data_IF_250881442227
#
_entry.id   IF_250881442227
#
_cell.length_a   1.000
_cell.length_b   1.000
_cell.length_c   1.000
_cell.angle_alpha   90.00
_cell.angle_beta   90.00
_cell.angle_gamma   90.00
#
_symmetry.space_group_name_H-M   'P 1'
#
loop_
_entity.id
_entity.type
_entity.pdbx_description
1 polymer ?
#
# COMPACT_ATOMS: atom_id res chain seq x y z
N UNK A 1 1.87 -11.29 -14.96
CA UNK A 1 0.38 -10.62 -14.35
C UNK A 1 -0.61 -11.85 -13.92
N UNK A 2 -0.64 -12.82 -14.86
CA UNK A 2 -1.66 -13.96 -14.44
C UNK A 2 -1.30 -14.61 -13.43
N UNK A 3 -0.16 -15.24 -13.62
CA UNK A 3 0.15 -16.10 -12.09
C UNK A 3 -0.09 -15.52 -11.21
N UNK A 4 0.72 -14.48 -10.71
CA UNK A 4 0.97 -13.47 -9.42
C UNK A 4 -0.31 -13.14 -9.15
N UNK A 5 -1.58 -12.46 -10.31
CA UNK A 5 -2.68 -12.44 -9.45
C UNK A 5 -3.41 -13.88 -8.99
N UNK A 6 -3.08 -15.16 -9.67
CA UNK A 6 -3.91 -16.29 -9.43
C UNK A 6 -3.61 -16.26 -7.40
N UNK A 7 -1.59 -16.57 -7.33
CA UNK A 7 -1.38 -16.41 -6.16
C UNK A 7 -2.17 -15.56 -5.08
N UNK A 8 -2.11 -14.42 -5.18
CA UNK A 8 -2.81 -13.32 -4.36
C UNK A 8 -3.87 -13.95 -3.90
N UNK A 9 -4.85 -14.57 -4.95
CA UNK A 9 -6.20 -14.46 -4.78
C UNK A 9 -6.14 -16.06 -3.84
N UNK A 10 -5.69 -16.59 -4.19
CA UNK A 10 -5.26 -17.98 -3.22
C UNK A 10 -4.74 -17.53 -1.70
N UNK A 11 -4.41 -16.67 -1.74
CA UNK A 11 -3.94 -16.03 -0.34
C UNK A 11 -4.88 -15.85 0.30
N UNK A 12 -6.21 -15.28 -0.18
CA UNK A 12 -7.46 -14.82 0.22
C UNK A 12 -6.90 -13.19 -0.08
N UNK A 13 -6.29 -12.54 -1.02
CA UNK A 13 -6.19 -10.83 -1.44
C UNK A 13 -7.42 -10.65 -1.89
N UNK A 14 -8.03 -9.35 -1.25
CA UNK A 14 -9.53 -8.57 -1.70
C UNK A 14 -8.94 -7.69 -3.11
N UNK A 15 -8.01 -7.12 -3.41
CA UNK A 15 -7.96 -6.16 -4.28
C UNK A 15 -6.01 -6.40 -4.81
N UNK A 16 -5.65 -6.27 -6.09
CA UNK A 16 -4.30 -6.16 -6.16
C UNK A 16 -4.03 -5.42 -7.13
N UNK A 17 -3.03 -4.45 -7.02
CA UNK A 17 -2.44 -3.33 -8.01
C UNK A 17 -1.38 -4.11 -9.22
N UNK A 18 -1.77 -2.91 -10.80
CA UNK A 18 -0.66 -3.34 -10.97
C UNK A 18 0.05 -1.79 -11.30
N UNK A 19 1.82 -1.96 -11.92
CA UNK A 19 2.04 -0.77 -12.40
C UNK A 19 2.16 -0.88 -14.18
N UNK A 20 2.87 0.35 -14.50
CA UNK A 20 2.83 0.40 -16.52
C UNK A 20 4.61 0.51 -16.00
N UNK A 21 4.92 -0.05 -15.35
CA UNK A 21 7.06 -0.18 -15.65
C UNK A 21 7.30 -1.54 -16.10
N UNK A 22 8.13 -1.52 -16.74
CA UNK A 22 9.63 -2.36 -17.12
C UNK A 22 9.57 -3.03 -15.77
N UNK A 23 9.11 -4.52 -15.79
CA UNK A 23 9.68 -5.17 -14.63
C UNK A 23 11.27 -5.44 -14.33
N UNK A 24 11.61 -5.84 -15.66
CA UNK A 24 13.12 -6.11 -15.28
C UNK A 24 13.91 -4.18 -14.86
N UNK A 25 13.24 -3.37 -15.03
CA UNK A 25 13.79 -2.14 -14.21
C UNK A 25 13.15 -1.29 -13.40
N UNK A 26 12.07 -2.27 -12.35
CA UNK A 26 11.05 -1.62 -11.85
C UNK A 26 11.64 -0.98 -10.63
N UNK A 27 11.18 0.39 -10.51
CA UNK A 27 11.60 1.40 -9.17
C UNK A 27 10.44 1.73 -7.72
N UNK A 28 10.87 2.02 -6.99
CA UNK A 28 9.83 2.48 -5.99
C UNK A 28 9.42 3.99 -7.11
N UNK A 29 7.86 3.98 -7.06
CA UNK A 29 7.61 5.78 -7.66
C UNK A 29 8.21 6.75 -7.10
N UNK A 30 8.94 6.96 -5.94
CA UNK A 30 9.26 8.46 -5.92
C UNK A 30 11.37 8.44 -5.62
N UNK A 31 11.79 6.88 -6.52
CA UNK A 31 12.53 7.08 -7.20
C UNK A 31 13.06 7.58 -8.51
N UNK A 32 14.40 7.76 -8.94
CA UNK A 32 14.76 8.00 -10.00
C UNK A 32 14.82 6.55 -11.46
N UNK A 33 15.14 6.73 -12.49
CA UNK A 33 15.26 5.56 -13.55
C UNK A 33 14.31 4.97 -14.15
N UNK A 34 13.00 5.23 -13.39
CA UNK A 34 11.35 4.29 -14.18
C UNK A 34 11.48 4.54 -15.54
N UNK A 35 11.05 2.90 -15.88
CA UNK A 35 10.99 2.69 -17.33
C UNK A 35 9.47 2.33 -17.41
N UNK A 36 8.67 3.13 -18.41
CA UNK A 36 7.61 2.98 -18.73
C UNK A 36 7.40 1.67 -19.90
N UNK A 37 6.12 1.11 -19.65
CA UNK A 37 5.95 0.46 -21.23
C UNK A 37 4.85 1.04 -21.66
N UNK A 38 4.70 0.41 -22.63
CA UNK A 38 3.97 1.12 -23.59
C UNK A 38 2.50 0.93 -23.18
N UNK A 39 1.11 1.68 -23.15
CA UNK A 39 0.01 1.93 -22.81
C UNK A 39 -0.68 0.40 -22.75
N UNK A 40 -0.61 -0.01 -24.25
CA UNK A 40 -1.42 -1.18 -24.94
C UNK A 40 -0.67 -2.83 -23.97
N UNK A 41 0.52 -2.38 -23.71
CA UNK A 41 1.18 -3.30 -22.37
C UNK A 41 0.93 -3.98 -21.29
N UNK A 42 0.55 -2.29 -20.71
CA UNK A 42 -0.04 -2.36 -19.29
C UNK A 42 -1.65 -2.76 -19.53
N UNK A 43 -2.23 -2.59 -20.17
CA UNK A 43 -4.09 -3.16 -20.62
C UNK A 43 -3.75 -4.40 -21.08
N UNK A 44 -2.89 -5.12 -21.52
CA UNK A 44 -2.73 -6.06 -21.61
C UNK A 44 -2.51 -7.06 -19.74
N UNK A 45 -1.41 -6.62 -19.23
CA UNK A 45 -1.52 -6.81 -17.54
C UNK A 45 -2.79 -6.54 -17.02
N UNK A 46 -3.39 -5.74 -17.29
CA UNK A 46 -4.85 -5.68 -16.40
C UNK A 46 -5.73 -6.85 -17.09
N UNK A 47 -5.72 -6.36 -18.49
CA UNK A 47 -6.50 -7.99 -18.75
C UNK A 47 -5.75 -9.24 -18.15
N UNK A 48 -5.04 -9.85 -17.84
CA UNK A 48 -4.13 -10.44 -17.76
C UNK A 48 -5.11 -11.09 -16.04
N UNK A 49 -4.88 -9.86 -15.28
CA UNK A 49 -5.30 -9.99 -14.13
C UNK A 49 -6.78 -10.48 -14.12
N UNK A 50 -7.72 -9.77 -14.91
CA UNK A 50 -8.46 -9.47 -14.71
C UNK A 50 -9.16 -11.50 -15.27
N UNK A 51 -8.80 -11.80 -16.46
CA UNK A 51 -8.89 -13.32 -16.25
C UNK A 51 -8.63 -14.09 -15.52
N UNK A 52 -7.40 -13.80 -14.54
CA UNK A 52 -6.88 -14.38 -13.45
C UNK A 52 -7.95 -14.91 -12.57
N UNK A 53 -8.60 -13.33 -12.05
CA UNK A 53 -10.15 -13.24 -11.71
C UNK A 53 -10.57 -14.02 -11.55
N UNK A 54 -11.41 -13.79 -13.26
CA UNK A 54 -12.50 -14.75 -13.64
C UNK A 54 -12.44 -16.01 -13.56
N UNK A 55 -11.11 -17.10 -13.91
CA UNK A 55 -10.54 -18.33 -13.80
C UNK A 55 -11.14 -18.72 -12.70
N UNK A 56 -10.21 -17.62 -11.83
CA UNK A 56 -10.40 -18.72 -10.51
C UNK A 56 -12.30 -18.16 -9.78
N UNK A 57 -12.86 -17.50 -10.53
CA UNK A 57 -14.19 -17.32 -10.39
C UNK A 57 -14.33 -15.79 -8.88
N UNK A 58 -13.71 -15.33 -8.71
CA UNK A 58 -13.78 -14.64 -7.72
C UNK A 58 -13.73 -13.10 -8.05
N UNK A 59 -14.67 -12.37 -7.45
CA UNK A 59 -14.62 -10.71 -7.87
C UNK A 59 -13.46 -9.99 -7.51
N UNK A 60 -12.31 -10.46 -7.46
CA UNK A 60 -11.24 -9.36 -6.93
C UNK A 60 -10.64 -8.19 -7.72
N UNK A 61 -10.90 -7.07 -6.80
CA UNK A 61 -10.43 -5.61 -7.56
C UNK A 61 -9.00 -5.53 -7.84
N UNK A 62 -8.85 -4.99 -9.53
CA UNK A 62 -7.89 -4.59 -10.31
C UNK A 62 -7.77 -2.91 -9.62
N UNK A 63 -6.45 -3.21 -9.16
CA UNK A 63 -5.76 -1.08 -9.42
C UNK A 63 -5.12 -0.87 -10.00
N UNK A 64 -5.25 -0.03 -11.49
CA UNK A 64 -3.87 0.01 -12.30
C UNK A 64 -3.57 1.47 -11.81
N UNK A 65 -2.16 1.13 -11.85
CA UNK A 65 -1.04 2.39 -11.47
C UNK A 65 -0.40 2.89 -12.78
N UNK A 66 -0.32 3.94 -12.53
CA UNK A 66 0.43 4.86 -13.34
C UNK A 66 1.84 5.98 -12.67
N UNK A 67 3.24 5.75 -12.94
CA UNK A 67 4.30 5.94 -12.85
C UNK A 67 4.60 6.95 -13.93
N UNK A 68 3.78 7.55 -14.74
CA UNK A 68 4.00 8.44 -15.79
C UNK A 68 4.88 10.07 -15.14
N UNK A 69 4.29 10.29 -13.77
CA UNK A 69 3.83 11.86 -13.78
C UNK A 69 5.86 11.69 -12.86
N UNK A 70 6.58 11.28 -12.85
CA UNK A 70 8.53 11.24 -12.97
C UNK A 70 9.29 9.97 -13.69
N UNK A 71 8.16 9.15 -14.68
CA UNK A 71 9.27 8.29 -15.15
C UNK A 71 9.46 9.20 -16.33
N UNK A 72 10.71 9.53 -17.27
CA UNK A 72 11.51 9.42 -18.42
C UNK A 72 11.93 8.91 -19.11
N UNK A 73 11.55 7.63 -19.21
CA UNK A 73 11.65 5.99 -20.04
C UNK A 73 10.93 5.62 -20.71
N UNK A 74 10.75 5.36 -21.79
CA UNK A 74 9.56 4.47 -22.07
C UNK A 74 10.59 3.56 -23.38
N UNK A 75 9.92 2.07 -22.98
CA UNK A 75 10.14 0.98 -23.84
C UNK A 75 10.65 1.26 -25.10
N UNK A 76 9.34 1.76 -26.28
CA UNK A 76 9.31 2.23 -27.65
C UNK A 76 7.51 3.04 -27.29
N UNK A 77 8.18 3.64 -28.62
CA UNK A 77 6.90 4.40 -29.10
C UNK A 77 5.61 3.46 -30.20
N UNK A 78 6.05 2.18 -29.76
CA UNK A 78 5.01 1.61 -30.69
C UNK A 78 3.51 1.84 -30.82
N UNK A 79 3.29 2.64 -29.52
CA UNK A 79 2.22 2.92 -29.07
C UNK A 79 1.98 4.44 -29.51
N UNK A 80 0.78 4.76 -30.91
CA UNK A 80 0.68 6.18 -31.00
C UNK A 80 -0.03 7.05 -29.53
N UNK A 81 -0.78 6.47 -28.57
CA UNK A 81 -1.36 7.39 -27.41
C UNK A 81 0.20 7.58 -26.71
N UNK A 82 1.43 7.54 -26.67
CA UNK A 82 2.22 7.37 -25.82
C UNK A 82 3.48 8.10 -27.05
N UNK A 83 3.48 8.18 -27.89
CA UNK A 83 4.08 9.26 -29.23
C UNK A 83 4.36 10.81 -28.40
N UNK A 84 2.99 11.60 -28.42
CA UNK A 84 2.73 13.05 -28.12
C UNK A 84 3.65 13.13 -26.85
N UNK A 85 3.63 12.07 -25.94
CA UNK A 85 5.27 11.79 -24.80
C UNK A 85 6.14 12.18 -24.95
N UNK A 86 6.89 11.34 -26.73
CA UNK A 86 8.24 11.39 -26.55
C UNK A 86 8.69 12.57 -27.23
N UNK A 87 10.13 12.54 -26.81
CA UNK A 87 11.41 13.72 -26.98
C UNK A 87 12.22 12.63 -27.69
N UNK A 88 11.35 13.12 -29.09
CA UNK A 88 12.59 12.20 -30.71
C UNK A 88 13.89 12.90 -30.22
N UNK A 89 13.59 14.44 -30.26
CA UNK A 89 15.10 15.17 -30.44
C UNK A 89 16.24 14.84 -29.67
N UNK A 90 15.93 14.34 -28.21
CA UNK A 90 16.29 13.72 -27.39
C UNK A 90 16.93 12.41 -27.44
N UNK A 91 16.74 11.66 -28.79
CA UNK A 91 17.47 10.38 -29.20
C UNK A 91 16.93 9.65 -28.10
N UNK A 92 17.45 7.94 -28.37
CA UNK A 92 17.39 7.28 -27.74
C UNK A 92 18.46 6.96 -26.52
N UNK A 93 18.64 6.07 -25.26
CA UNK A 93 19.46 6.21 -25.01
C UNK A 93 20.10 4.71 -25.21
N UNK A 94 21.73 4.63 -24.44
CA UNK A 94 22.22 3.54 -24.50
C UNK A 94 21.49 2.29 -25.07
N UNK A 95 20.92 1.37 -24.02
CA UNK A 95 20.26 0.64 -24.18
C UNK A 95 18.78 0.68 -24.80
N UNK A 96 18.36 1.32 -25.27
CA UNK A 96 17.63 1.62 -26.67
C UNK A 96 16.09 2.36 -25.99
N UNK A 97 16.32 3.02 -25.07
CA UNK A 97 15.09 3.57 -24.25
C UNK A 97 14.54 4.61 -24.76
N UNK A 98 13.25 5.12 -24.87
CA UNK A 98 12.93 6.28 -25.43
C UNK A 98 12.94 6.87 -24.16
N UNK A 99 13.33 8.37 -24.74
CA UNK A 99 13.22 9.96 -23.40
C UNK A 99 11.67 10.37 -23.80
N UNK A 100 10.84 10.63 -22.67
CA UNK A 100 9.54 11.12 -22.47
C UNK A 100 9.44 12.20 -21.48
N UNK A 101 8.71 12.63 -22.09
CA UNK A 101 7.92 14.11 -21.46
C UNK A 101 7.32 13.38 -20.42
N UNK A 102 8.01 13.79 -19.37
CA UNK A 102 6.91 13.14 -17.62
C UNK A 102 5.78 14.26 -17.33
N UNK A 103 4.75 13.76 -16.96
CA UNK A 103 3.82 14.85 -15.60
C UNK A 103 2.68 14.04 -16.03
N UNK A 104 1.72 15.26 -15.64
CA UNK A 104 0.14 15.14 -15.22
C UNK A 104 -0.69 14.88 -16.33
N UNK A 105 -0.49 15.01 -17.45
CA UNK A 105 -1.25 15.39 -18.66
C UNK A 105 -0.48 13.70 -19.56
N UNK A 106 0.53 13.16 -19.04
CA UNK A 106 1.07 11.84 -19.85
C UNK A 106 -0.02 10.81 -18.70
N UNK A 107 -0.43 10.92 -17.44
CA UNK A 107 -0.96 10.10 -16.73
C UNK A 107 -2.51 10.31 -16.88
N UNK A 108 -2.83 11.81 -17.08
CA UNK A 108 -4.44 11.51 -17.55
C UNK A 108 -4.75 10.28 -18.70
N UNK A 109 -3.73 10.58 -20.06
CA UNK A 109 -4.33 10.50 -20.94
C UNK A 109 -4.05 8.48 -20.58
N UNK A 110 -2.92 8.27 -20.16
CA UNK A 110 -2.64 6.63 -19.79
C UNK A 110 -4.03 5.94 -18.41
N UNK A 111 -4.52 6.85 -17.66
CA UNK A 111 -5.34 6.13 -16.80
C UNK A 111 -6.61 6.62 -17.58
N UNK A 112 -7.22 7.03 -18.23
CA UNK A 112 -8.15 7.25 -19.01
C UNK A 112 -8.30 6.47 -20.04
N UNK A 113 -6.96 5.93 -21.08
CA UNK A 113 -7.16 4.14 -21.51
C UNK A 113 -6.95 3.23 -20.19
N UNK A 114 -6.87 3.23 -19.04
CA UNK A 114 -6.76 2.05 -18.35
C UNK A 114 -8.37 1.81 -17.24
N UNK A 115 -8.48 2.84 -17.56
CA UNK A 115 -10.20 2.86 -16.78
C UNK A 115 -11.16 1.54 -17.27
N UNK A 116 -11.38 1.34 -18.42
CA UNK A 116 -12.04 0.41 -18.52
C UNK A 116 -11.29 -1.66 -18.07
N UNK A 117 -10.70 -1.34 -17.73
CA UNK A 117 -9.40 -2.59 -17.48
C UNK A 117 -8.85 -2.68 -15.98
N UNK A 118 -10.00 -1.84 -15.31
CA UNK A 118 -9.80 -2.00 -13.69
C UNK A 118 -10.53 -1.24 -13.12
N UNK A 119 -10.83 -1.49 -11.59
CA UNK A 119 -11.80 -1.01 -10.37
C UNK A 119 -11.73 0.27 -10.06
N UNK A 120 -10.27 0.41 -10.00
CA UNK A 120 -9.39 2.14 -9.43
C UNK A 120 -8.26 2.62 -10.45
N UNK A 121 -8.15 3.39 -10.15
CA UNK A 121 -7.20 4.12 -10.64
C UNK A 121 -6.18 4.72 -9.97
N UNK A 122 -4.36 4.75 -9.82
CA UNK A 122 -3.80 5.64 -8.98
C UNK A 122 -2.63 5.76 -10.07
N UNK A 123 -2.16 7.73 -9.35
CA UNK A 123 -1.17 8.02 -10.07
C UNK A 123 -0.39 8.37 -9.16
N UNK A 124 0.71 7.75 -9.36
CA UNK A 124 2.05 8.30 -8.00
C UNK A 124 2.23 9.38 -8.87
N UNK A 125 3.03 10.35 -7.57
CA UNK A 125 2.51 11.65 -7.24
C UNK A 125 4.54 11.91 -6.60
N UNK A 126 4.79 13.20 -7.32
CA UNK A 126 6.43 13.12 -6.51
C UNK A 126 6.36 14.03 -5.12
N UNK A 127 4.74 14.57 -5.32
CA UNK A 127 4.62 15.62 -3.70
C UNK A 127 3.33 15.26 -3.12
N UNK A 128 2.42 15.47 -1.95
CA UNK A 128 1.54 15.79 -1.32
C UNK A 128 0.97 16.95 -1.80
N UNK A 129 0.34 16.68 -3.07
CA UNK A 129 -0.64 18.30 -3.44
C UNK A 129 -1.90 17.69 -4.17
N UNK A 130 -2.58 18.28 -2.99
CA UNK A 130 -4.09 18.41 -3.48
C UNK A 130 -5.34 18.89 -4.65
N UNK A 131 -3.82 20.02 -5.23
CA UNK A 131 -4.18 21.02 -6.51
C UNK A 131 -4.04 19.95 -7.80
N UNK A 132 -2.75 19.16 -7.70
CA UNK A 132 -2.74 17.71 -8.46
C UNK A 132 -3.57 16.95 -8.47
N UNK A 133 -4.03 16.69 -6.98
CA UNK A 133 -4.73 15.19 -7.20
C UNK A 133 -6.23 15.58 -7.69
N UNK A 134 -6.54 17.09 -7.10
CA UNK A 134 -7.78 17.62 -7.97
C UNK A 134 -7.90 17.32 -9.63
N UNK A 135 -7.07 18.03 -10.21
CA UNK A 135 -6.34 17.63 -11.58
C UNK A 135 -7.22 16.51 -12.52
N UNK A 136 -5.98 15.48 -11.78
CA UNK A 136 -5.91 14.04 -11.97
C UNK A 136 -7.70 13.66 -12.16
N UNK A 137 -8.16 13.59 -10.85
CA UNK A 137 -9.28 13.38 -10.71
C UNK A 137 -10.48 13.56 -11.59
N UNK A 138 -10.44 15.35 -11.63
CA UNK A 138 -11.34 15.85 -12.65
C UNK A 138 -10.83 15.61 -14.77
N UNK A 139 -9.70 15.36 -14.58
CA UNK A 139 -9.67 14.88 -15.70
C UNK A 139 -10.05 13.43 -16.03
N UNK A 140 -9.67 12.38 -15.09
CA UNK A 140 -10.42 10.99 -15.62
C UNK A 140 -11.92 10.91 -15.56
N UNK A 141 -12.42 11.61 -14.46
CA UNK A 141 -14.06 11.89 -14.31
C UNK A 141 -14.46 12.61 -15.27
N UNK A 142 -14.35 13.78 -16.29
CA UNK A 142 -14.80 13.94 -17.64
C UNK A 142 -14.80 12.52 -18.63
N UNK A 143 -13.85 11.67 -18.49
CA UNK A 143 -14.27 10.61 -19.31
C UNK A 143 -14.82 9.73 -18.68
N UNK A 144 -14.60 9.13 -17.42
CA UNK A 144 -15.02 8.12 -17.04
C UNK A 144 -15.81 8.51 -15.54
N UNK A 145 -16.69 9.27 -15.32
CA UNK A 145 -17.62 9.92 -14.10
C UNK A 145 -17.92 9.04 -13.21
N UNK A 146 -17.28 9.04 -11.82
CA UNK A 146 -17.21 8.20 -10.91
C UNK A 146 -16.51 7.50 -10.75
N UNK A 147 -15.79 7.40 -11.73
CA UNK A 147 -14.54 6.39 -11.34
C UNK A 147 -13.44 6.19 -10.01
N UNK A 148 -13.48 4.95 -9.62
CA UNK A 148 -13.01 4.90 -7.94
C UNK A 148 -11.52 5.52 -8.27
N UNK A 149 -10.79 6.28 -7.68
CA UNK A 149 -9.11 6.27 -7.73
C UNK A 149 -8.82 5.96 -6.31
N UNK A 150 -7.01 5.84 -6.47
CA UNK A 150 -6.28 5.75 -5.27
C UNK A 150 -5.23 6.72 -4.83
N UNK A 151 -4.82 6.52 -3.90
CA UNK A 151 -3.87 7.85 -3.47
C UNK A 151 -3.30 6.96 -2.68
N UNK A 152 -1.99 7.19 -2.56
CA UNK A 152 -0.45 6.77 -1.70
C UNK A 152 -0.05 8.04 -0.76
N UNK A 153 -0.30 7.88 -0.04
CA UNK A 153 -0.19 8.92 1.42
C UNK A 153 1.50 8.78 1.67
N UNK A 154 2.01 8.41 0.67
CA UNK A 154 3.97 8.12 0.92
C UNK A 154 4.70 8.78 1.72
N UNK A 155 5.33 7.76 2.97
CA UNK A 155 6.26 8.07 3.62
C UNK A 155 7.66 8.67 2.99
N UNK A 156 7.58 8.53 1.49
CA UNK A 156 8.88 9.10 1.14
C UNK A 156 8.37 10.64 0.86
N UNK A 157 7.46 11.40 1.34
CA UNK A 157 7.37 12.78 0.74
C UNK A 157 8.09 13.10 2.67
N UNK A 158 8.68 14.26 2.41
CA UNK A 158 8.49 14.76 3.87
C UNK A 158 7.59 15.79 3.60
N UNK A 159 6.31 15.35 5.13
CA UNK A 159 5.29 15.81 4.67
C UNK A 159 5.25 17.27 5.70
N UNK A 160 5.88 18.05 6.45
CA UNK A 160 5.82 19.00 7.22
C UNK A 160 6.51 20.02 6.52
N UNK A 161 7.56 19.74 5.64
CA UNK A 161 8.53 20.22 4.19
C UNK A 161 7.22 20.95 3.60
N UNK A 162 6.10 20.12 3.22
CA UNK A 162 5.49 20.20 2.28
C UNK A 162 4.36 21.20 3.01
N UNK A 163 3.41 20.46 3.57
CA UNK A 163 2.18 21.15 3.64
C UNK A 163 2.27 21.71 5.47
N UNK A 164 1.60 22.44 5.84
CA UNK A 164 1.40 23.17 7.08
C UNK A 164 0.15 22.15 7.69
N UNK A 165 0.55 21.76 9.30
CA UNK A 165 -0.36 20.93 10.36
C UNK A 165 -2.00 21.09 9.54
N UNK A 166 -2.65 22.05 9.12
CA UNK A 166 -4.12 21.89 9.17
C UNK A 166 -4.12 21.38 7.96
N UNK A 167 -3.25 21.26 6.94
CA UNK A 167 -3.65 20.77 5.19
C UNK A 167 -3.28 19.28 6.02
N UNK A 168 -2.14 18.99 6.49
CA UNK A 168 -2.33 17.86 6.91
C UNK A 168 -3.68 17.01 7.24
N UNK A 169 -4.01 17.56 8.45
CA UNK A 169 -4.85 17.61 8.85
C UNK A 169 -6.33 16.76 8.07
N UNK A 170 -6.46 17.75 6.97
CA UNK A 170 -7.69 17.58 6.11
C UNK A 170 -7.55 16.77 5.07
N UNK A 171 -6.02 16.19 4.63
CA UNK A 171 -5.47 16.18 3.64
C UNK A 171 -6.46 14.71 3.01
N UNK A 172 -6.73 14.07 3.73
CA UNK A 172 -7.59 12.38 3.67
C UNK A 172 -8.81 12.58 3.04
N UNK A 173 -9.50 13.82 3.91
CA UNK A 173 -10.82 14.15 3.40
C UNK A 173 -10.94 14.61 2.52
N UNK A 174 -10.36 15.79 2.14
CA UNK A 174 -10.51 16.61 0.94
C UNK A 174 -10.20 15.31 -0.67
N UNK A 175 -9.31 14.09 -0.59
CA UNK A 175 -9.10 13.84 -1.07
C UNK A 175 -9.87 12.48 -1.25
N UNK A 176 -10.83 12.49 -0.25
CA UNK A 176 -12.10 11.62 -0.47
C UNK A 176 -13.23 12.03 -1.22
N UNK A 177 -13.56 13.51 -1.15
CA UNK A 177 -14.65 14.28 -1.85
C UNK A 177 -13.79 14.25 -3.35
N UNK A 178 -12.66 13.83 -4.04
CA UNK A 178 -12.46 14.41 -4.71
C UNK A 178 -12.65 12.91 -5.54
N UNK A 179 -12.87 11.51 -4.86
CA UNK A 179 -13.11 10.13 -5.21
C UNK A 179 -12.42 9.39 -5.28
N UNK A 180 -10.92 9.59 -4.40
CA UNK A 180 -10.61 8.72 -3.71
C UNK A 180 -10.30 8.16 -2.63
N UNK A 181 -11.10 6.83 -2.93
CA UNK A 181 -11.95 5.77 -2.24
C UNK A 181 -11.10 5.16 -1.61
N UNK A 182 -9.96 4.47 -2.21
CA UNK A 182 -9.08 3.94 -1.62
C UNK A 182 -7.52 5.00 -1.13
N UNK A 183 -7.46 5.03 -0.07
CA UNK A 183 -6.17 5.96 0.43
C UNK A 183 -5.10 4.96 1.19
N UNK A 184 -4.11 4.67 1.23
CA UNK A 184 -3.23 4.23 2.16
C UNK A 184 -1.57 4.53 2.47
N UNK A 185 -0.64 4.25 3.31
CA UNK A 185 0.33 4.54 3.65
C UNK A 185 1.29 3.46 3.63
N UNK A 186 2.25 3.45 2.43
CA UNK A 186 2.82 2.53 2.10
C UNK A 186 3.78 2.08 3.08
N UNK A 187 5.05 2.45 3.67
CA UNK A 187 5.86 2.58 4.29
C UNK A 187 5.52 2.50 5.83
N UNK A 188 4.10 2.21 6.16
CA UNK A 188 3.61 2.75 8.05
C UNK A 188 4.44 1.48 8.70
N UNK A 189 4.42 0.45 8.66
CA UNK A 189 4.94 -0.48 9.19
C UNK A 189 6.13 -0.44 9.22
N UNK A 190 7.06 -0.37 8.01
CA UNK A 190 8.87 0.01 8.15
C UNK A 190 9.12 0.87 8.95
N UNK A 191 8.13 1.84 8.76
CA UNK A 191 8.58 3.39 9.77
C UNK A 191 8.49 3.05 11.40
N UNK A 192 7.33 2.60 11.68
CA UNK A 192 7.03 2.26 12.91
C UNK A 192 7.57 1.26 13.49
N UNK A 193 7.94 -0.04 12.80
CA UNK A 193 8.79 -0.96 13.60
C UNK A 193 10.41 -1.06 13.58
N UNK A 194 10.92 0.02 12.65
CA UNK A 194 12.20 0.27 12.71
C UNK A 194 12.40 1.67 13.74
N UNK A 195 11.72 2.41 13.99
CA UNK A 195 11.69 3.94 14.92
C UNK A 195 11.31 3.19 16.22
N UNK A 196 10.57 1.97 16.29
CA UNK A 196 10.20 1.77 18.07
C UNK A 196 11.02 1.00 18.30
N UNK A 197 11.64 -0.02 17.62
CA UNK A 197 12.71 -0.94 17.69
C UNK A 197 14.13 -0.10 18.45
N UNK A 198 14.32 1.11 17.89
CA UNK A 198 15.55 1.79 17.51
C UNK A 198 15.27 2.70 19.47
N UNK A 199 14.36 3.45 19.46
CA UNK A 199 14.01 3.92 20.40
C UNK A 199 13.89 3.35 22.15
N UNK A 200 13.14 1.74 21.58
CA UNK A 200 13.41 0.92 22.36
C UNK A 200 14.91 0.63 22.91
N UNK A 201 15.68 -0.30 21.82
CA UNK A 201 17.01 -0.55 22.11
C UNK A 201 18.24 0.73 22.68
N UNK A 202 18.07 1.71 22.16
CA UNK A 202 18.91 2.92 22.93
C UNK A 202 18.03 3.20 24.48
N UNK A 203 17.36 3.21 24.55
CA UNK A 203 16.67 3.61 25.88
C UNK A 203 17.28 2.05 26.91
N UNK A 204 17.18 0.91 25.99
CA UNK A 204 17.10 -0.20 26.91
C UNK A 204 18.98 -0.55 27.24
N UNK A 205 19.88 0.06 25.93
CA UNK A 205 21.26 0.11 26.65
C UNK A 205 21.50 1.43 27.39
N UNK A 206 20.91 2.23 27.90
CA UNK A 206 20.98 3.39 28.75
C UNK A 206 20.53 3.21 29.76
N UNK A 207 19.28 2.32 30.18
CA UNK A 207 18.51 2.41 31.32
C UNK A 207 18.02 1.02 31.79
N UNK A 208 18.21 -0.05 30.92
CA UNK A 208 17.71 -1.45 30.71
C UNK A 208 16.49 -2.00 30.97
N UNK A 209 15.83 -2.36 32.01
CA UNK A 209 14.47 -2.44 32.46
C UNK A 209 13.64 -1.26 32.64
N UNK A 210 14.34 -0.19 32.84
CA UNK A 210 13.03 0.66 33.48
C UNK A 210 12.41 1.23 31.62
N UNK A 211 13.45 0.82 30.48
CA UNK A 211 13.24 1.94 29.13
C UNK A 211 11.96 0.37 29.10
N UNK A 212 11.88 -0.69 29.23
CA UNK A 212 11.40 -1.99 29.16
C UNK A 212 9.71 -1.50 30.00
N UNK A 213 10.01 -1.61 31.08
CA UNK A 213 8.56 -0.68 31.61
C UNK A 213 8.13 0.13 31.36
N UNK A 214 8.68 1.04 31.14
CA UNK A 214 8.37 2.17 30.06
C UNK A 214 7.19 1.76 29.20
N UNK A 215 7.69 1.03 28.36
CA UNK A 215 6.87 0.23 26.88
C UNK A 215 5.86 -0.36 27.40
N UNK A 216 5.96 -1.10 28.62
CA UNK A 216 4.78 -2.08 28.96
C UNK A 216 3.88 -1.24 29.78
N UNK A 217 4.34 -0.39 30.91
CA UNK A 217 3.38 0.74 31.28
C UNK A 217 2.42 1.37 29.77
N UNK A 218 3.02 1.82 29.22
CA UNK A 218 2.45 2.63 27.71
C UNK A 218 1.49 1.73 27.47
N UNK A 219 1.43 -0.30 26.98
CA UNK A 219 0.61 -0.94 26.90
C UNK A 219 -0.43 -0.92 27.61
N UNK A 220 -0.43 -1.23 28.91
CA UNK A 220 -1.63 -1.00 29.54
C UNK A 220 -2.10 0.43 29.26
N UNK A 221 -1.60 1.17 29.62
CA UNK A 221 -2.46 2.80 29.45
C UNK A 221 -3.30 2.69 28.14
N UNK A 222 -2.83 1.83 26.75
CA UNK A 222 -3.73 1.82 25.48
C UNK A 222 -4.74 0.79 25.77
N UNK A 223 -5.32 -0.30 26.96
CA UNK A 223 -5.82 -0.80 27.00
C UNK A 223 -7.32 -0.25 26.95
N UNK A 224 -7.43 1.08 27.67
CA UNK A 224 -8.70 1.83 27.63
C UNK A 224 -8.84 2.40 26.40
N UNK A 225 -8.12 2.12 25.45
CA UNK A 225 -8.41 2.72 23.76
C UNK A 225 -8.21 1.39 23.00
N UNK A 226 -8.98 -0.25 23.95
CA UNK A 226 -9.11 -1.47 22.84
C UNK A 226 -7.72 -1.85 22.66
N UNK A 227 -6.47 -1.65 23.03
CA UNK A 227 -5.26 -2.65 23.28
C UNK A 227 -5.64 -3.70 23.92
N UNK A 228 -4.99 -4.78 22.97
CA UNK A 228 -5.23 -5.83 23.90
C UNK A 228 -3.55 -6.67 24.16
N UNK A 229 -2.69 -6.61 23.18
CA UNK A 229 -1.61 -7.74 23.24
C UNK A 229 -0.55 -7.66 24.70
N UNK A 230 -0.77 -7.20 25.21
CA UNK A 230 -0.31 -6.55 26.73
C UNK A 230 -0.46 -7.73 27.34
N UNK A 231 -1.35 -8.83 26.91
CA UNK A 231 -1.64 -9.93 27.28
C UNK A 231 -1.30 -11.01 26.08
N UNK A 232 -0.18 -11.01 25.71
CA UNK A 232 0.02 -11.78 24.52
C UNK A 232 0.10 -13.56 24.40
N UNK A 233 -0.21 -13.92 25.37
CA UNK A 233 -0.58 -15.12 25.03
C UNK A 233 -1.91 -15.59 25.01
N UNK A 234 -2.98 -14.99 25.27
CA UNK A 234 -4.13 -14.48 25.10
C UNK A 234 -4.01 -14.15 23.32
N UNK A 235 -3.32 -13.24 23.00
CA UNK A 235 -3.32 -12.84 21.35
C UNK A 235 -2.71 -13.70 20.33
N UNK A 236 -1.83 -14.29 20.52
CA UNK A 236 -1.34 -15.31 19.23
C UNK A 236 -2.24 -16.72 19.75
N UNK A 237 -3.51 -16.30 20.86
CA UNK A 237 -4.44 -18.16 20.38
C UNK A 237 -4.37 -19.04 21.43
N UNK A 238 -3.73 -18.90 22.46
CA UNK A 238 -3.23 -20.09 23.44
C UNK A 238 -4.60 -20.67 23.94
N UNK A 239 -5.46 -19.08 24.56
CA UNK A 239 -6.92 -19.78 24.92
C UNK A 239 -7.63 -20.94 23.90
N UNK A 240 -7.07 -20.45 22.74
CA UNK A 240 -7.58 -21.15 21.42
C UNK A 240 -7.78 -22.27 21.82
N UNK A 241 -6.21 -22.67 21.22
CA UNK A 241 -5.63 -24.11 21.50
C UNK A 241 -5.74 -25.47 22.82
N UNK A 242 -5.96 -24.22 23.85
CA UNK A 242 -6.89 -24.77 25.34
C UNK A 242 -8.19 -25.75 24.72
N UNK A 243 -8.44 -24.51 24.51
CA UNK A 243 -10.30 -25.27 23.90
C UNK A 243 -10.17 -26.36 22.88
N UNK A 244 -9.37 -26.23 22.12
CA UNK A 244 -9.01 -27.34 21.11
C UNK A 244 -8.84 -28.46 21.59
N UNK A 245 -8.03 -28.54 22.57
CA UNK A 245 -7.37 -29.76 23.65
C UNK A 245 -8.20 -30.09 24.58
N UNK A 246 -9.27 -29.01 25.13
CA UNK A 246 -10.27 -29.77 26.22
C UNK A 246 -11.57 -30.60 25.19
N UNK A 247 -11.75 -30.14 23.81
CA UNK A 247 -13.04 -30.36 23.15
C UNK A 247 -11.91 -32.77 22.93
N UNK A 248 -10.89 -32.14 22.26
CA UNK A 248 -9.96 -33.74 21.75
C UNK A 248 -10.40 -34.52 22.95
N UNK A 249 -10.54 -34.17 24.59
CA UNK A 249 -9.89 -34.42 25.41
C UNK A 249 -11.36 -34.84 26.73
N UNK A 250 -12.73 -34.47 25.77
CA UNK A 250 -13.76 -34.52 26.45
C UNK A 250 -13.60 -33.34 27.67
N UNK A 251 -12.28 -32.55 27.77
CA UNK A 251 -12.65 -32.20 29.21
C UNK A 251 -11.95 -32.68 29.52
N UNK A 252 -11.28 -33.14 29.64
CA UNK A 252 -10.08 -34.14 30.82
C UNK A 252 -8.98 -34.04 31.04
N UNK A 253 -8.74 -32.85 30.12
CA UNK A 253 -7.15 -32.37 29.30
C UNK A 253 -6.32 -31.80 30.74
N UNK A 254 -5.15 -32.13 30.82
CA UNK A 254 -4.64 -31.99 32.13
C UNK A 254 -2.90 -31.41 31.84
N UNK A 255 -3.18 -30.55 31.01
CA UNK A 255 -1.86 -30.13 29.98
C UNK A 255 -1.89 -28.59 29.72
N UNK A 256 -3.37 -28.04 29.56
CA UNK A 256 -3.87 -26.76 29.43
C UNK A 256 -2.94 -25.73 29.60
N UNK A 257 -2.62 -24.58 28.98
CA UNK A 257 -1.61 -23.74 29.03
C UNK A 257 -1.85 -22.00 29.93
N UNK A 258 -3.23 -21.45 29.49
CA UNK A 258 -3.76 -20.90 30.52
C UNK A 258 -3.83 -20.44 31.87
N UNK A 259 -4.33 -21.48 32.48
CA UNK A 259 -4.72 -21.64 33.66
C UNK A 259 -3.70 -21.44 34.81
N UNK A 260 -2.52 -21.61 34.53
CA UNK A 260 -1.67 -21.60 35.67
C UNK A 260 -0.62 -20.59 35.38
N UNK A 261 -1.01 -20.15 33.95
CA UNK A 261 0.21 -18.75 33.50
C UNK A 261 0.53 -17.88 34.39
N UNK A 262 1.81 -16.88 34.39
CA UNK A 262 1.83 -15.90 34.77
C UNK A 262 0.57 -14.81 34.35
N UNK A 263 0.38 -14.64 32.67
CA UNK A 263 -0.22 -13.69 32.65
C UNK A 263 -1.84 -13.75 33.21
N UNK A 264 -2.38 -15.09 33.63
CA UNK A 264 -3.33 -14.84 34.21
C UNK A 264 -3.57 -14.77 35.97
N UNK A 265 -2.27 -14.98 36.27
CA UNK A 265 -1.62 -14.22 37.71
C UNK A 265 -1.35 -12.70 37.93
N UNK A 266 -1.37 -12.12 37.00
CA UNK A 266 -0.03 -11.01 36.98
C UNK A 266 -0.72 -10.31 36.47
N UNK A 267 -1.86 -10.05 35.10
CA UNK A 267 -2.25 -9.71 33.91
C UNK A 267 -4.08 -9.22 34.72
N UNK A 268 -4.44 -9.28 35.60
CA UNK A 268 -5.88 -9.15 35.86
C UNK A 268 -6.23 -7.75 36.06
N UNK A 269 -6.91 -7.25 35.83
CA UNK A 269 -7.47 -6.07 35.92
C UNK A 269 -7.37 -5.41 37.48
N UNK A 270 -7.00 -4.14 37.46
CA UNK A 270 -6.64 -3.51 38.62
C UNK A 270 -8.27 -3.49 39.16
N UNK A 271 -8.39 -3.75 40.43
CA UNK A 271 -9.68 -3.36 41.12
C UNK A 271 -9.83 -2.19 41.42
#
# INVERSE_FOLDING_TARGET
AFEIMKAYIEAGAAGVHFEDQLASEKKCGHLGGKVLIPTAAHIRNLTAARLAADVMGVPTLVVARTDAEAAKLLTSDIDERDQPFVDYDAGRTAEGFYRVRNGLEACIARAVAYAPYCDLIWCETSKPDLEQARKFAEGVHKHHPGKLLAYNCSPSFNWKKNLSDEDIARFQRELGAMGYKFQFITLAGFHQLNFGMFELARGYRDRQMAAYSELQQAEFAAEANGYTATRHQREVGTGYFDAVSMAITGGTGSTTAMGESTETAQFQAAE
#
